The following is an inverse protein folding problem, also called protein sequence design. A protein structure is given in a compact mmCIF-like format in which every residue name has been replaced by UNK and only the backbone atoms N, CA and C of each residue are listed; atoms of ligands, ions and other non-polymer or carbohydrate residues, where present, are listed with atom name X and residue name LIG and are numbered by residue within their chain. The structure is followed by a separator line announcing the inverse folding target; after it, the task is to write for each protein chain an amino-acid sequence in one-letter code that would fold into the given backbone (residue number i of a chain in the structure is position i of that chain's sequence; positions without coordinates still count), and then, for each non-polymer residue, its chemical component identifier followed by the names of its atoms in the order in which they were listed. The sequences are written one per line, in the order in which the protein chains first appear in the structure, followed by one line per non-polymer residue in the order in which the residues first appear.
data_IF_195734592238
#
_entry.id   IF_195734592238
#
_cell.length_a   1.000
_cell.length_b   1.000
_cell.length_c   1.000
_cell.angle_alpha   90.00
_cell.angle_beta   90.00
_cell.angle_gamma   90.00
#
_symmetry.space_group_name_H-M   'P 1'
#
loop_
_entity.id
_entity.type
_entity.pdbx_description
1 polymer ?
#
# COMPACT_ATOMS: atom_id res chain seq x y z
N UNK A 1 -6.71 17.77 -18.26
CA UNK A 1 -7.06 16.74 -17.90
C UNK A 1 -6.03 16.07 -18.09
N UNK A 2 -6.51 15.46 -19.64
CA UNK A 2 -5.66 13.96 -19.83
C UNK A 2 -4.45 14.42 -20.31
N UNK A 3 -3.60 15.33 -20.35
CA UNK A 3 -1.94 14.90 -20.06
C UNK A 3 -1.38 14.83 -18.60
N UNK A 4 -2.44 15.30 -17.18
CA UNK A 4 -2.31 15.30 -16.16
C UNK A 4 -2.27 13.88 -15.77
N UNK A 5 -3.22 13.21 -15.96
CA UNK A 5 -3.68 11.75 -15.79
C UNK A 5 -2.76 10.56 -16.42
N UNK A 6 -2.26 11.22 -17.59
CA UNK A 6 -1.44 10.55 -18.26
C UNK A 6 -0.03 10.43 -17.38
N UNK A 7 0.47 11.99 -16.67
CA UNK A 7 1.94 11.62 -16.01
C UNK A 7 1.26 11.07 -15.43
N UNK A 8 0.47 10.93 -14.13
CA UNK A 8 -0.32 10.20 -12.86
C UNK A 8 -0.22 8.52 -13.42
N UNK A 9 -0.57 8.42 -14.50
CA UNK A 9 -0.57 6.60 -14.86
C UNK A 9 0.72 6.23 -15.25
N UNK A 10 2.03 6.89 -15.16
CA UNK A 10 3.38 6.67 -15.40
C UNK A 10 3.85 5.29 -14.74
N UNK A 11 4.69 4.52 -14.35
CA UNK A 11 5.07 3.29 -13.85
C UNK A 11 5.72 3.92 -12.63
N UNK A 12 6.75 4.93 -12.25
CA UNK A 12 7.29 5.27 -11.09
C UNK A 12 6.13 5.87 -10.68
N UNK A 13 4.89 6.77 -11.00
CA UNK A 13 3.76 7.50 -9.95
C UNK A 13 3.04 6.41 -9.45
N UNK A 14 2.65 5.62 -10.79
CA UNK A 14 1.11 4.83 -9.96
C UNK A 14 2.22 3.67 -9.10
N UNK A 15 3.55 3.31 -9.38
CA UNK A 15 4.25 2.35 -8.25
C UNK A 15 4.25 3.01 -6.55
N UNK A 16 4.88 4.31 -6.49
CA UNK A 16 4.60 5.25 -5.56
C UNK A 16 3.03 5.37 -4.53
N UNK A 17 2.50 5.75 -5.38
CA UNK A 17 1.12 5.70 -4.90
C UNK A 17 0.66 3.88 -4.54
N UNK A 18 0.84 3.15 -5.11
CA UNK A 18 0.65 1.61 -4.84
C UNK A 18 1.48 0.92 -3.48
N UNK A 19 2.64 1.53 -3.38
CA UNK A 19 3.49 0.86 -2.43
C UNK A 19 2.58 1.98 -1.46
N UNK A 20 2.81 2.75 -1.76
CA UNK A 20 2.13 3.98 -0.36
C UNK A 20 1.31 3.73 0.50
N UNK A 21 0.10 3.19 -0.32
CA UNK A 21 -1.03 2.68 0.57
C UNK A 21 -0.64 1.96 1.05
N UNK A 22 -0.01 0.38 0.25
CA UNK A 22 0.70 -1.06 0.48
C UNK A 22 1.43 -0.88 2.26
N UNK A 23 1.91 -0.03 2.13
CA UNK A 23 2.89 0.31 3.39
C UNK A 23 2.04 0.88 4.18
N UNK A 24 1.25 1.85 4.39
CA UNK A 24 0.29 2.13 4.98
C UNK A 24 -0.53 1.24 5.83
N UNK A 25 -0.87 0.55 4.97
CA UNK A 25 -1.90 -0.56 5.39
C UNK A 25 -1.10 -1.88 6.07
N UNK A 26 0.30 -2.01 5.47
CA UNK A 26 0.66 -2.79 5.98
C UNK A 26 1.13 -2.72 7.52
N UNK A 27 1.81 -1.07 7.81
CA UNK A 27 1.83 -0.53 9.00
C UNK A 27 0.23 -0.84 10.00
N UNK A 28 -0.61 -0.20 9.50
CA UNK A 28 -2.06 -0.04 10.35
C UNK A 28 -2.23 -1.64 10.83
N UNK A 29 -2.16 -2.71 10.00
CA UNK A 29 -2.20 -4.31 9.90
C UNK A 29 -1.30 -4.26 11.81
N UNK A 30 0.05 -3.96 11.72
CA UNK A 30 1.02 -4.45 12.85
C UNK A 30 0.31 -3.64 13.55
N UNK A 31 -0.41 -2.09 13.52
CA UNK A 31 -0.32 -1.66 14.70
C UNK A 31 -1.32 -1.96 15.79
N UNK A 32 -2.59 -2.58 15.03
CA UNK A 32 -3.73 -3.07 15.55
C UNK A 32 -3.48 -4.36 15.82
N UNK A 33 -2.77 -5.63 15.30
CA UNK A 33 -2.73 -7.02 15.21
C UNK A 33 -0.90 -6.99 15.79
N UNK A 34 -0.59 -6.55 16.97
CA UNK A 34 1.04 -6.59 17.12
C UNK A 34 1.80 -8.30 17.13
N UNK A 35 2.65 -8.89 16.40
CA UNK A 35 3.64 -9.51 16.69
C UNK A 35 2.46 -10.98 16.36
N UNK A 36 2.47 -10.83 14.88
CA UNK A 36 2.00 -11.99 14.20
C UNK A 36 2.83 -13.06 13.47
N UNK A 37 3.72 -14.01 14.60
CA UNK A 37 4.55 -15.04 14.24
C UNK A 37 3.70 -16.18 13.42
N UNK A 38 2.50 -16.09 13.64
CA UNK A 38 1.74 -17.36 12.74
C UNK A 38 -0.02 -16.76 12.32
N UNK A 39 -0.42 -17.19 11.72
CA UNK A 39 -1.83 -17.20 11.10
C UNK A 39 -2.79 -17.49 12.14
N UNK A 40 -3.33 -17.43 12.91
CA UNK A 40 -3.84 -18.54 13.88
C UNK A 40 -5.23 -19.14 13.47
N UNK A 41 -5.12 -20.46 13.72
CA UNK A 41 -5.80 -21.44 13.49
C UNK A 41 -6.93 -21.74 14.67
N UNK A 42 -8.03 -21.55 14.78
CA UNK A 42 -9.02 -21.71 15.80
C UNK A 42 -9.85 -23.23 15.25
#
# INVERSE_FOLDING_TARGET
MDYFLKYLSTAPVLLTAWLGLTSSFIMFINYVYPDPLTFPSF
#
